data_IF_436282681526
#
_entry.id   IF_436282681526
#
_cell.length_a   1.000
_cell.length_b   1.000
_cell.length_c   1.000
_cell.angle_alpha   90.00
_cell.angle_beta   90.00
_cell.angle_gamma   90.00
#
_symmetry.space_group_name_H-M   'P 1'
#
loop_
_entity.id
_entity.type
_entity.pdbx_description
1 polymer ?
#
# COMPACT_ATOMS: atom_id res chain seq x y z
N UNK A 1 5.65 8.55 21.45
CA UNK A 1 6.71 7.70 20.93
C UNK A 1 6.76 8.38 19.87
N UNK A 2 8.05 8.44 19.17
CA UNK A 2 8.69 8.98 18.01
C UNK A 2 8.89 7.92 16.84
N UNK A 3 7.98 8.10 16.07
CA UNK A 3 7.65 7.03 14.65
C UNK A 3 8.44 7.41 13.56
N UNK A 4 9.29 6.46 12.81
CA UNK A 4 9.81 6.61 11.50
C UNK A 4 9.21 5.83 10.71
N UNK A 5 8.79 6.52 9.70
CA UNK A 5 7.84 6.06 8.05
C UNK A 5 9.02 6.21 7.03
N UNK A 6 9.02 4.92 6.63
CA UNK A 6 9.88 4.70 5.33
C UNK A 6 9.08 4.73 3.69
N UNK A 7 9.22 5.27 3.03
CA UNK A 7 8.22 5.80 1.72
C UNK A 7 6.89 6.44 2.27
N UNK A 8 7.40 7.47 2.97
CA UNK A 8 6.76 8.89 3.53
C UNK A 8 5.89 9.50 1.72
N UNK A 9 6.41 9.57 0.91
CA UNK A 9 6.28 9.70 0.02
C UNK A 9 5.09 9.16 -0.90
N UNK A 10 4.59 7.67 -0.55
CA UNK A 10 4.36 6.86 -1.50
C UNK A 10 2.64 6.75 -1.02
N UNK A 11 1.34 6.16 -1.36
CA UNK A 11 0.19 6.02 -1.33
C UNK A 11 0.02 5.33 0.16
N UNK A 12 0.59 4.84 0.52
CA UNK A 12 0.50 3.96 2.32
C UNK A 12 0.87 4.92 3.10
N UNK A 13 2.42 4.96 2.55
CA UNK A 13 3.29 5.79 3.62
C UNK A 13 3.10 7.14 4.36
N UNK A 14 2.17 7.85 3.20
CA UNK A 14 1.96 9.28 3.41
C UNK A 14 0.18 9.25 4.59
N UNK A 15 -0.67 7.93 4.50
CA UNK A 15 -1.73 7.68 5.21
C UNK A 15 -1.04 7.32 6.46
N UNK A 16 0.15 6.60 6.56
CA UNK A 16 0.35 6.03 7.97
C UNK A 16 1.28 7.48 8.84
N UNK A 17 2.05 8.50 8.07
CA UNK A 17 2.51 9.87 8.25
C UNK A 17 1.45 10.70 8.99
N UNK A 18 0.17 10.27 8.19
CA UNK A 18 -1.44 11.32 8.85
C UNK A 18 -1.70 10.69 9.93
N UNK A 19 -1.95 9.39 9.74
CA UNK A 19 -2.18 9.12 11.07
C UNK A 19 -1.68 9.03 12.22
N UNK A 20 -0.43 8.98 12.30
CA UNK A 20 0.81 9.04 13.52
C UNK A 20 0.76 10.51 13.74
N UNK A 21 0.53 11.72 12.99
CA UNK A 21 0.66 12.55 13.32
C UNK A 21 -0.79 13.46 13.79
N UNK A 22 -2.07 12.24 13.59
CA UNK A 22 -3.57 12.59 14.11
C UNK A 22 -3.48 12.11 15.72
N UNK A 23 -2.91 10.86 15.92
CA UNK A 23 -2.72 10.48 17.06
C UNK A 23 -1.65 10.60 18.01
N UNK A 24 -0.96 11.81 17.99
CA UNK A 24 -0.47 12.63 18.63
C UNK A 24 1.21 12.51 18.89
N UNK A 25 1.66 11.52 18.03
CA UNK A 25 3.10 10.90 17.98
C UNK A 25 3.76 12.01 17.64
N UNK A 26 5.30 11.87 17.41
CA UNK A 26 6.48 12.37 17.02
C UNK A 26 6.69 11.86 15.57
N UNK A 27 6.42 12.56 14.20
CA UNK A 27 6.71 11.76 12.97
C UNK A 27 8.27 12.00 12.46
N UNK A 28 9.01 10.96 12.41
CA UNK A 28 9.91 10.69 11.46
C UNK A 28 9.78 10.37 9.93
N UNK A 29 9.48 11.37 8.85
CA UNK A 29 8.89 10.91 7.34
C UNK A 29 10.37 10.79 6.21
N UNK A 30 10.59 9.64 5.70
CA UNK A 30 11.78 9.64 4.97
C UNK A 30 10.85 9.06 3.84
N UNK A 31 11.83 9.45 2.60
CA UNK A 31 11.37 9.39 1.03
C UNK A 31 12.66 9.41 0.20
N UNK A 32 12.81 8.08 -1.01
CA UNK A 32 13.98 8.43 -1.72
C UNK A 32 14.50 9.52 -2.34
N UNK A 33 13.09 10.28 -3.19
CA UNK A 33 13.01 11.12 -4.14
C UNK A 33 12.61 12.59 -3.90
N UNK A 34 11.36 12.42 -3.19
CA UNK A 34 10.48 13.25 -3.51
C UNK A 34 10.47 13.85 -1.81
N UNK A 35 9.99 14.83 -1.41
CA UNK A 35 9.76 15.61 -0.18
C UNK A 35 8.47 15.90 -0.01
N UNK A 36 7.85 15.64 0.63
CA UNK A 36 6.31 15.96 0.88
C UNK A 36 6.39 16.37 2.13
N UNK A 37 5.50 17.74 2.49
CA UNK A 37 4.79 18.26 3.68
C UNK A 37 3.45 17.77 4.04
N UNK A 38 3.97 17.32 5.32
CA UNK A 38 2.36 16.63 6.17
C UNK A 38 1.79 17.61 6.80
N UNK A 39 2.52 19.08 6.91
CA UNK A 39 2.46 19.87 7.84
C UNK A 39 3.40 21.08 7.97
N UNK A 40 3.03 22.11 8.44
CA UNK A 40 4.29 23.56 8.91
C UNK A 40 5.53 22.85 9.59
N UNK A 41 5.17 21.30 10.68
CA UNK A 41 6.20 20.95 11.59
C UNK A 41 6.61 19.57 10.62
N UNK A 42 5.88 19.08 10.06
CA UNK A 42 6.75 17.90 9.57
C UNK A 42 6.60 17.81 8.61
N UNK A 43 7.71 17.46 7.66
CA UNK A 43 8.29 17.13 6.27
C UNK A 43 9.17 16.09 5.72
N UNK A 44 8.98 15.52 5.02
CA UNK A 44 9.93 14.06 4.93
C UNK A 44 11.53 14.28 4.46
N UNK A 45 12.79 13.89 4.91
CA UNK A 45 13.76 13.82 4.61
C UNK A 45 14.07 12.83 3.48
N UNK A 46 14.92 13.60 3.02
CA UNK A 46 15.60 12.19 1.92
C UNK A 46 16.10 11.33 2.29
N UNK A 47 16.06 9.97 2.33
CA UNK A 47 17.31 9.06 2.90
C UNK A 47 17.27 7.34 1.91
N UNK A 48 18.27 7.71 0.88
CA UNK A 48 18.43 6.45 -0.04
C UNK A 48 18.54 5.57 0.84
N UNK A 49 17.77 4.24 0.54
CA UNK A 49 18.03 2.56 0.78
C UNK A 49 19.66 2.05 0.39
N UNK A 50 19.78 2.83 -1.09
CA UNK A 50 21.13 2.36 -0.95
C UNK A 50 22.84 2.66 -0.41
N UNK A 51 22.76 3.67 0.97
CA UNK A 51 23.42 4.06 1.38
C UNK A 51 23.44 3.46 2.90
N UNK A 52 23.86 2.63 2.98
CA UNK A 52 23.95 1.87 4.28
C UNK A 52 24.18 2.55 5.55
N UNK A 53 25.55 3.63 5.36
CA UNK A 53 26.13 4.20 6.41
C UNK A 53 25.26 5.77 6.97
N UNK A 54 24.59 5.88 5.84
CA UNK A 54 23.54 6.79 6.29
C UNK A 54 22.22 6.32 6.57
N UNK A 55 22.05 5.16 6.26
CA UNK A 55 20.42 4.97 6.83
C UNK A 55 20.98 4.44 8.52
N UNK A 56 22.01 3.40 8.87
CA UNK A 56 22.35 3.47 9.98
C UNK A 56 22.53 4.56 10.90
N UNK A 57 23.19 5.50 10.61
CA UNK A 57 23.78 6.77 11.44
C UNK A 57 22.59 7.70 11.38
N UNK A 58 21.74 7.84 10.72
CA UNK A 58 20.31 8.31 10.91
C UNK A 58 19.20 7.62 12.00
N UNK A 59 19.64 6.56 11.92
CA UNK A 59 18.60 5.75 13.04
C UNK A 59 18.99 5.95 14.52
N UNK A 60 20.23 5.98 14.43
CA UNK A 60 21.10 5.61 15.76
C UNK A 60 21.31 7.30 16.42
N UNK A 61 20.92 8.14 15.38
CA UNK A 61 21.08 9.75 16.10
C UNK A 61 19.83 9.84 16.55
N UNK A 62 18.75 9.18 15.86
CA UNK A 62 17.17 9.56 15.58
C UNK A 62 16.84 8.78 17.02
N UNK A 63 16.96 7.79 17.32
CA UNK A 63 16.55 6.73 18.32
C UNK A 63 14.94 6.29 18.00
N UNK A 64 14.22 6.25 16.68
CA UNK A 64 12.89 6.29 17.35
C UNK A 64 12.73 5.14 18.12
N UNK A 65 11.08 5.05 18.45
CA UNK A 65 10.65 3.90 19.24
C UNK A 65 9.69 3.14 18.75
N UNK A 66 9.59 3.42 16.85
CA UNK A 66 9.03 2.49 15.87
C UNK A 66 9.30 2.88 14.88
N UNK A 67 9.66 1.79 13.77
CA UNK A 67 9.83 2.24 12.51
C UNK A 67 8.59 1.13 11.76
N UNK A 68 8.17 2.09 10.93
CA UNK A 68 7.26 1.48 9.79
C UNK A 68 7.75 1.46 8.25
N UNK A 69 8.34 0.38 7.72
CA UNK A 69 8.74 0.36 6.56
C UNK A 69 7.55 0.05 5.39
N UNK A 70 6.90 1.19 4.36
CA UNK A 70 6.23 1.25 3.41
C UNK A 70 6.82 1.34 2.22
N UNK A 71 8.62 1.79 2.37
CA UNK A 71 8.86 1.81 1.46
C UNK A 71 8.88 0.76 0.28
N UNK A 72 8.87 0.46 -1.17
CA UNK A 72 9.26 -0.94 -1.78
C UNK A 72 8.96 0.21 -2.99
N UNK A 73 9.51 -1.06 -4.38
CA UNK A 73 9.41 -1.30 -5.67
C UNK A 73 8.31 -1.68 -5.67
N UNK A 74 6.92 -1.28 -5.58
CA UNK A 74 5.69 -1.80 -5.76
C UNK A 74 4.98 -2.22 -7.11
N UNK A 75 5.33 -1.84 -8.34
CA UNK A 75 5.05 -2.18 -9.75
C UNK A 75 5.82 -3.75 -10.30
N UNK A 76 5.02 -4.59 -10.59
CA UNK A 76 5.30 -5.27 -11.47
C UNK A 76 6.56 -5.83 -12.30
N UNK A 77 5.99 -4.52 -13.38
CA UNK A 77 6.36 -4.06 -14.53
C UNK A 77 7.79 -3.31 -14.42
N UNK A 78 7.74 -2.78 -13.21
CA UNK A 78 9.24 -2.09 -13.01
C UNK A 78 10.32 -2.85 -12.28
N UNK A 79 9.54 -4.00 -11.32
CA UNK A 79 10.25 -4.76 -10.58
C UNK A 79 11.39 -5.78 -11.83
N UNK A 80 10.17 -5.99 -12.90
CA UNK A 80 10.85 -6.94 -14.28
C UNK A 80 11.69 -6.65 -15.12
N UNK A 81 11.55 -4.77 -15.27
CA UNK A 81 12.80 -3.65 -15.73
C UNK A 81 14.25 -4.20 -14.67
N UNK A 82 14.22 -3.59 -13.68
CA UNK A 82 14.89 -3.99 -12.98
C UNK A 82 15.12 -4.65 -11.61
N UNK A 83 15.38 -5.48 -11.67
CA UNK A 83 15.08 -7.08 -10.78
C UNK A 83 16.14 -6.66 -9.90
N UNK A 84 17.54 -6.04 -9.90
CA UNK A 84 18.31 -6.20 -9.01
C UNK A 84 18.08 -4.92 -8.28
N UNK A 85 17.67 -3.60 -8.50
CA UNK A 85 17.40 -2.63 -8.19
C UNK A 85 16.35 -2.54 -7.32
N UNK A 86 15.31 -3.11 -7.19
CA UNK A 86 13.95 -3.73 -6.97
C UNK A 86 14.76 -4.44 -5.49
N UNK A 87 15.53 -5.48 -5.65
CA UNK A 87 15.64 -6.33 -4.74
C UNK A 87 16.60 -5.54 -3.67
N UNK A 88 17.59 -4.67 -3.75
CA UNK A 88 18.11 -3.59 -2.94
C UNK A 88 17.31 -2.96 -1.84
N UNK A 89 16.01 -2.81 -2.75
CA UNK A 89 15.00 -1.74 -1.84
C UNK A 89 14.05 -2.75 -1.08
N UNK A 90 13.24 -3.63 -2.07
CA UNK A 90 12.47 -5.00 -1.23
C UNK A 90 12.93 -6.09 -0.57
N UNK A 91 14.37 -6.18 -0.52
CA UNK A 91 14.73 -7.36 0.23
C UNK A 91 15.93 -6.59 1.08
N UNK A 92 16.99 -6.26 0.65
CA UNK A 92 17.95 -5.73 1.25
C UNK A 92 17.91 -5.05 2.16
N UNK A 93 17.50 -3.59 1.64
CA UNK A 93 16.39 -2.28 2.18
C UNK A 93 15.73 -2.91 3.83
N UNK A 94 14.72 -3.94 3.58
CA UNK A 94 13.83 -4.36 4.20
C UNK A 94 14.63 -5.27 5.26
N UNK A 95 15.27 -6.17 5.01
CA UNK A 95 16.29 -6.72 6.37
C UNK A 95 16.71 -5.78 6.92
N UNK A 96 18.11 -5.04 6.66
CA UNK A 96 18.79 -3.96 6.84
C UNK A 96 17.74 -3.03 8.07
N UNK A 97 16.69 -3.26 7.26
CA UNK A 97 15.61 -1.89 8.87
C UNK A 97 15.35 -2.37 9.85
N UNK A 98 14.89 -4.14 9.63
CA UNK A 98 14.98 -5.13 10.39
C UNK A 98 15.78 -5.20 11.70
N UNK A 99 16.80 -5.05 11.24
CA UNK A 99 18.29 -5.24 12.08
C UNK A 99 18.29 -4.25 12.80
N UNK A 100 18.48 -2.96 12.53
CA UNK A 100 18.93 -1.79 12.70
C UNK A 100 17.44 -2.00 13.58
N UNK A 101 16.68 -1.77 13.65
CA UNK A 101 15.35 -1.49 14.28
C UNK A 101 15.66 -2.69 15.83
N UNK A 102 15.97 -4.15 15.31
CA UNK A 102 16.07 -4.81 16.73
C UNK A 102 17.46 -4.61 17.65
N UNK A 103 18.34 -3.93 17.00
CA UNK A 103 19.07 -3.37 17.14
C UNK A 103 18.81 -2.18 18.69
N UNK A 104 18.17 -1.25 18.15
CA UNK A 104 17.82 -0.37 18.72
C UNK A 104 16.74 -0.08 20.08
N UNK A 105 16.19 -1.78 20.12
CA UNK A 105 14.96 -1.79 20.50
C UNK A 105 13.67 -1.38 20.04
N UNK A 106 13.75 -0.76 18.84
CA UNK A 106 12.49 -0.05 18.09
C UNK A 106 11.33 -0.96 17.64
N UNK A 107 10.13 -0.93 17.88
CA UNK A 107 8.60 -1.70 17.36
C UNK A 107 9.46 -1.99 15.82
N UNK A 108 9.23 -2.50 14.94
CA UNK A 108 9.38 -2.74 13.28
C UNK A 108 8.16 -3.44 12.40
N UNK A 109 7.43 -2.38 12.08
CA UNK A 109 6.23 -3.33 11.29
C UNK A 109 6.55 -2.74 9.81
N UNK A 110 6.67 -3.94 8.73
CA UNK A 110 7.04 -4.31 7.82
C UNK A 110 5.68 -4.37 6.56
N UNK A 111 5.76 -3.83 5.87
CA UNK A 111 4.51 -4.17 4.48
C UNK A 111 4.91 -4.92 3.75
N UNK A 112 4.02 -6.35 3.57
CA UNK A 112 4.31 -7.29 2.35
C UNK A 112 3.13 -6.86 1.31
N UNK A 113 2.41 -8.18 0.58
CA UNK A 113 1.46 -7.88 -0.14
C UNK A 113 0.59 -9.58 -0.78
N UNK A 114 -0.47 -9.37 -0.93
CA UNK A 114 -1.09 -10.63 -1.43
C UNK A 114 -0.55 -11.47 -2.54
N UNK A 115 0.60 -10.57 -3.07
CA UNK A 115 1.16 -11.23 -4.80
C UNK A 115 2.27 -12.30 -4.27
N UNK A 116 2.58 -12.34 -2.78
CA UNK A 116 3.15 -14.08 -2.40
C UNK A 116 2.33 -15.37 -2.75
N UNK A 117 1.20 -14.88 -2.95
CA UNK A 117 0.33 -15.80 -3.33
C UNK A 117 -0.18 -15.90 -4.85
N UNK A 118 -0.27 -17.11 -5.30
CA UNK A 118 -0.81 -17.98 -6.63
C UNK A 118 -2.30 -17.27 -6.78
N UNK A 119 -3.00 -17.54 -6.45
CA UNK A 119 -4.82 -17.21 -6.60
C UNK A 119 -5.33 -19.09 -6.65
N UNK A 120 -4.78 -19.53 -6.55
CA UNK A 120 -5.58 -20.93 -6.80
C UNK A 120 -6.35 -21.23 -5.82
N UNK A 121 -6.05 -21.17 -4.10
CA UNK A 121 -7.25 -21.62 -3.58
C UNK A 121 -7.67 -19.97 -2.46
N UNK A 122 -7.57 -19.02 -2.67
CA UNK A 122 -8.27 -17.77 -2.15
C UNK A 122 -9.52 -18.50 -1.33
N UNK A 123 -10.44 -17.58 -0.27
CA UNK A 123 -9.50 -16.27 0.21
C UNK A 123 -8.43 -17.38 1.30
N UNK A 124 -7.10 -16.58 1.30
CA UNK A 124 -5.90 -17.16 2.11
C UNK A 124 -5.54 -16.71 3.70
N UNK A 125 -5.39 -18.08 4.38
CA UNK A 125 -5.01 -17.11 5.71
C UNK A 125 -3.46 -17.13 5.50
N UNK A 126 -3.43 -16.37 6.94
CA UNK A 126 -1.53 -15.94 7.35
C UNK A 126 -0.62 -16.85 7.10
N UNK A 127 -1.22 -18.01 7.59
CA UNK A 127 -0.50 -19.92 7.52
C UNK A 127 -0.33 -20.28 6.38
N UNK A 128 -1.31 -20.09 5.12
CA UNK A 128 -0.89 -20.90 4.27
C UNK A 128 0.26 -20.56 3.40
N UNK A 129 0.32 -21.74 2.66
CA UNK A 129 1.92 -21.89 2.14
C UNK A 129 1.63 -20.78 0.74
N UNK A 130 2.88 -19.56 0.76
CA UNK A 130 3.01 -18.68 -0.32
C UNK A 130 3.56 -19.60 -1.49
N UNK A 131 3.08 -19.15 -2.35
CA UNK A 131 3.41 -19.36 -4.00
C UNK A 131 3.59 -18.30 -5.04
N UNK A 132 4.51 -17.19 -5.13
CA UNK A 132 4.56 -15.95 -5.76
C UNK A 132 4.52 -17.05 -7.48
N UNK A 133 3.68 -15.94 -7.94
CA UNK A 133 3.73 -16.30 -9.94
C UNK A 133 4.81 -15.15 -10.44
N UNK A 134 5.26 -14.23 -9.90
CA UNK A 134 5.81 -12.98 -10.73
C UNK A 134 7.04 -12.51 -9.77
N UNK A 135 8.16 -11.53 -9.91
CA UNK A 135 9.23 -11.65 -9.74
C UNK A 135 8.88 -10.92 -8.27
N UNK A 136 8.06 -9.52 -8.03
CA UNK A 136 7.52 -8.72 -7.15
C UNK A 136 7.29 -9.68 -5.87
N UNK A 137 6.34 -10.73 -6.11
CA UNK A 137 6.32 -11.70 -5.27
C UNK A 137 6.97 -12.28 -4.56
N UNK A 138 8.07 -12.62 -5.18
CA UNK A 138 9.01 -13.60 -5.24
C UNK A 138 10.22 -12.68 -3.80
N UNK A 139 10.17 -11.38 -4.51
CA UNK A 139 11.13 -10.32 -3.43
C UNK A 139 10.91 -9.75 -2.03
N UNK A 140 9.05 -9.90 -2.09
CA UNK A 140 8.55 -9.58 -1.34
C UNK A 140 8.40 -11.15 -0.16
N UNK A 141 8.10 -12.39 -0.37
CA UNK A 141 8.22 -13.14 0.49
C UNK A 141 9.74 -13.78 0.78
N UNK A 142 10.30 -13.03 -0.45
CA UNK A 142 11.85 -12.75 0.73
C UNK A 142 12.56 -12.35 1.85
N UNK A 143 11.38 -10.87 1.45
CA UNK A 143 12.00 -10.33 2.31
C UNK A 143 11.19 -10.55 3.65
N UNK A 144 10.56 -11.23 3.82
CA UNK A 144 9.46 -11.48 4.66
C UNK A 144 9.98 -12.56 5.23
N UNK A 145 10.31 -13.20 4.92
CA UNK A 145 11.36 -14.60 5.64
C UNK A 145 12.74 -13.88 5.86
N UNK A 146 13.48 -13.02 5.67
CA UNK A 146 14.74 -12.37 5.91
C UNK A 146 14.32 -11.45 7.21
N UNK A 147 12.95 -10.40 7.48
CA UNK A 147 12.82 -9.58 8.36
C UNK A 147 12.09 -10.55 9.56
N UNK A 148 11.53 -11.72 9.30
CA UNK A 148 11.16 -12.50 10.55
C UNK A 148 12.63 -13.60 11.30
N UNK A 149 13.14 -14.08 10.40
CA UNK A 149 14.91 -14.57 11.33
C UNK A 149 15.81 -13.49 11.76
N UNK A 150 15.00 -12.04 11.95
CA UNK A 150 15.97 -11.30 12.90
C UNK A 150 15.56 -11.17 14.40
N UNK A 151 14.27 -11.29 14.29
CA UNK A 151 13.66 -11.76 15.49
C UNK A 151 12.30 -11.68 16.01
N UNK A 152 12.26 -12.78 16.83
CA UNK A 152 10.65 -13.03 17.22
C UNK A 152 9.77 -12.09 18.08
N UNK A 153 10.49 -11.26 18.44
CA UNK A 153 9.81 -9.68 19.15
C UNK A 153 9.64 -8.42 18.46
N UNK A 154 8.76 -8.24 19.02
CA UNK A 154 8.49 -6.20 18.28
C UNK A 154 8.53 -6.05 17.14
N UNK A 155 8.34 -7.02 16.43
CA UNK A 155 7.83 -7.38 14.97
C UNK A 155 7.00 -7.55 14.52
N UNK A 156 6.17 -6.95 13.21
CA UNK A 156 5.01 -7.51 12.70
C UNK A 156 5.27 -7.74 11.08
N UNK A 157 5.22 -7.99 10.40
CA UNK A 157 4.62 -7.99 9.22
C UNK A 157 3.31 -8.32 8.43
N UNK A 158 2.93 -7.49 7.72
CA UNK A 158 1.72 -7.53 7.74
C UNK A 158 1.61 -7.44 5.78
N UNK A 159 1.04 -8.67 5.40
CA UNK A 159 0.44 -8.45 4.33
C UNK A 159 -0.63 -7.45 3.73
N UNK A 160 -0.67 -7.04 2.97
CA UNK A 160 -2.24 -6.65 2.52
C UNK A 160 -2.33 -6.19 0.56
N UNK A 161 -3.26 -5.90 0.81
CA UNK A 161 -3.88 -6.13 -0.60
C UNK A 161 -3.93 -5.00 -1.41
N UNK A 162 -4.58 -5.08 -2.71
CA UNK A 162 -5.27 -4.10 -3.50
C UNK A 162 -5.41 -2.70 -2.56
N UNK A 163 -4.27 -1.39 -2.73
CA UNK A 163 -4.87 -0.36 -2.06
C UNK A 163 -5.79 0.69 -2.69
N UNK A 164 -7.08 1.36 -1.74
CA UNK A 164 -7.70 2.10 -2.33
C UNK A 164 -7.51 3.96 -1.38
N UNK A 165 -6.99 4.53 -2.18
CA UNK A 165 -6.65 6.14 -1.32
C UNK A 165 -6.31 6.91 -2.12
N UNK A 166 -6.02 8.02 -1.62
CA UNK A 166 -5.21 9.05 -2.14
C UNK A 166 -3.80 9.70 -2.08
N UNK A 167 -2.90 9.54 -2.90
CA UNK A 167 -1.77 9.77 -3.24
C UNK A 167 -1.59 11.19 -3.03
N UNK A 168 -0.25 11.48 -2.67
CA UNK A 168 0.04 13.01 -2.62
C UNK A 168 0.21 13.58 -3.55
N UNK A 169 0.67 13.10 -4.84
CA UNK A 169 0.62 13.57 -6.53
C UNK A 169 -0.49 13.24 -7.00
N UNK A 170 -1.16 13.06 -6.28
CA UNK A 170 -2.14 12.02 -7.62
C UNK A 170 -2.49 11.33 -8.57
N UNK A 171 -1.08 10.58 -8.63
CA UNK A 171 -0.27 9.31 -9.57
C UNK A 171 -0.82 7.94 -9.18
N UNK A 172 -0.69 7.30 -7.78
CA UNK A 172 -0.47 6.06 -7.60
C UNK A 172 -1.74 5.39 -7.65
N UNK A 173 -2.52 5.68 -7.09
CA UNK A 173 -3.41 4.62 -6.56
C UNK A 173 -4.70 4.68 -8.15
N UNK A 174 -5.41 3.39 -7.81
CA UNK A 174 -6.19 3.12 -9.11
C UNK A 174 -7.56 3.73 -9.60
N UNK A 175 -7.89 4.86 -8.69
CA UNK A 175 -8.72 5.77 -9.24
C UNK A 175 -8.00 6.93 -9.88
N UNK A 176 -7.00 7.89 -9.47
CA UNK A 176 -5.99 8.82 -10.05
C UNK A 176 -5.49 8.07 -11.28
N UNK A 177 -4.65 7.11 -11.49
CA UNK A 177 -4.69 6.09 -13.04
C UNK A 177 -5.66 6.12 -14.02
N UNK A 178 -6.86 5.88 -13.61
CA UNK A 178 -7.98 5.81 -14.04
C UNK A 178 -8.10 7.28 -14.94
N UNK A 179 -8.67 7.95 -13.87
CA UNK A 179 -8.90 9.34 -14.18
C UNK A 179 -7.58 9.83 -15.27
N UNK A 180 -6.85 10.30 -15.16
CA UNK A 180 -5.39 10.56 -15.36
C UNK A 180 -6.19 9.37 -17.20
N UNK A 181 -6.08 8.35 -17.44
CA UNK A 181 -6.36 7.78 -18.50
C UNK A 181 -7.43 8.30 -19.26
N UNK A 182 -8.40 8.53 -18.39
CA UNK A 182 -9.45 9.17 -19.31
C UNK A 182 -9.63 10.72 -19.63
N UNK A 183 -8.52 11.33 -18.73
CA UNK A 183 -8.22 12.64 -19.21
C UNK A 183 -7.08 13.07 -20.30
N UNK A 184 -6.45 11.82 -20.63
CA UNK A 184 -5.87 11.65 -22.04
C UNK A 184 -6.69 10.90 -23.28
N UNK A 185 -7.69 10.74 -23.14
CA UNK A 185 -8.75 9.93 -23.92
C UNK A 185 -8.96 8.77 -24.57
N UNK A 186 -8.10 7.76 -23.62
CA UNK A 186 -7.47 6.62 -23.21
C UNK A 186 -8.71 5.29 -23.23
N UNK A 187 -9.02 4.51 -24.08
CA UNK A 187 -9.83 3.95 -23.63
C UNK A 187 -9.45 3.03 -22.54
N UNK A 188 -9.58 2.30 -21.52
CA UNK A 188 -9.01 1.34 -20.21
C UNK A 188 -10.00 0.21 -20.28
N UNK A 189 -8.90 -1.52 -20.56
CA UNK A 189 -9.22 -2.33 -20.53
C UNK A 189 -9.01 -2.58 -19.22
N UNK A 190 -10.31 -2.86 -18.03
CA UNK A 190 -10.27 -3.59 -16.62
C UNK A 190 -10.81 -4.55 -17.03
N UNK A 191 -10.22 -5.79 -16.14
CA UNK A 191 -10.47 -7.30 -16.12
C UNK A 191 -11.51 -7.82 -15.55
N UNK A 192 -12.23 -8.17 -15.47
CA UNK A 192 -13.74 -8.73 -14.90
C UNK A 192 -13.20 -9.92 -14.19
N UNK A 193 -12.24 -10.97 -14.60
CA UNK A 193 -12.01 -12.18 -13.80
C UNK A 193 -10.55 -11.89 -12.94
N UNK A 194 -10.32 -10.68 -12.49
CA UNK A 194 -9.11 -10.53 -12.04
C UNK A 194 -10.02 -9.82 -10.49
N UNK A 195 -10.07 -10.74 -9.49
CA UNK A 195 -10.78 -10.59 -8.09
C UNK A 195 -9.76 -10.03 -7.49
N UNK A 196 -10.18 -9.12 -6.72
CA UNK A 196 -9.06 -8.70 -5.24
C UNK A 196 -10.16 -8.06 -3.72
N UNK A 197 -9.66 -7.82 -3.21
CA UNK A 197 -10.32 -7.58 -1.64
C UNK A 197 -9.83 -5.82 -1.40
N UNK A 198 -10.15 -5.15 -1.80
CA UNK A 198 -9.37 -3.63 -1.63
C UNK A 198 -9.59 -3.58 -0.28
N UNK A 199 -8.85 -2.77 0.07
CA UNK A 199 -8.25 -2.12 1.77
C UNK A 199 -7.89 -0.59 0.80
N UNK A 200 -8.44 0.54 2.10
CA UNK A 200 -8.57 1.98 2.52
C UNK A 200 -7.12 2.11 2.94
N UNK A 201 -6.36 3.43 2.39
CA UNK A 201 -4.83 2.97 2.89
C UNK A 201 -5.24 4.06 4.17
N UNK A 202 -6.18 4.71 4.51
CA UNK A 202 -6.56 6.10 5.93
C UNK A 202 -6.94 4.02 7.03
N UNK A 203 -8.31 3.60 6.67
CA UNK A 203 -8.09 2.02 7.28
C UNK A 203 -7.26 1.61 7.72
N UNK A 204 -6.02 1.19 6.98
CA UNK A 204 -4.96 0.12 7.04
C UNK A 204 -3.62 0.91 8.11
N UNK A 205 -3.59 2.81 7.65
CA UNK A 205 -2.78 3.12 8.07
C UNK A 205 -3.36 3.11 10.06
N UNK A 206 -4.44 3.14 10.29
CA UNK A 206 -4.96 3.16 11.59
C UNK A 206 -4.80 1.84 12.30
N UNK A 207 -4.67 0.32 11.53
CA UNK A 207 -4.19 -0.98 12.00
C UNK A 207 -2.60 -0.49 12.16
N UNK A 208 -1.97 -0.35 11.43
CA UNK A 208 -0.67 0.35 11.32
C UNK A 208 -0.11 0.95 12.78
N UNK A 209 -0.80 1.61 12.85
CA UNK A 209 -0.77 2.55 14.40
C UNK A 209 -0.83 1.81 15.74
N UNK A 210 -2.28 0.62 15.12
CA UNK A 210 -2.52 -0.32 16.31
C UNK A 210 -1.38 -1.07 16.68
N UNK A 211 -1.17 -1.56 16.18
CA UNK A 211 -0.02 -2.72 15.97
C UNK A 211 1.27 -1.98 16.41
N UNK A 212 1.42 -0.84 16.53
CA UNK A 212 2.88 -0.07 16.90
C UNK A 212 2.05 0.06 18.01
N UNK A 213 0.92 0.70 19.02
CA UNK A 213 0.79 0.54 20.13
C UNK A 213 0.26 -0.65 21.07
N UNK A 214 0.38 -2.01 20.30
CA UNK A 214 0.73 -3.53 20.11
C UNK A 214 1.76 -4.62 20.02
N UNK A 215 2.73 -3.89 21.36
CA UNK A 215 4.18 -4.90 20.41
C UNK A 215 3.97 -6.29 21.00
N UNK A 216 2.96 -6.48 21.47
CA UNK A 216 2.41 -8.29 21.87
C UNK A 216 1.76 -8.97 20.72
N UNK A 217 1.65 -8.27 19.49
CA UNK A 217 0.96 -8.53 18.23
C UNK A 217 2.43 -8.81 17.68
N UNK A 218 2.83 -10.22 17.56
CA UNK A 218 4.14 -10.33 16.52
C UNK A 218 4.11 -11.63 15.95
N UNK A 219 4.74 -11.22 14.70
CA UNK A 219 4.71 -12.32 13.35
C UNK A 219 3.85 -11.79 12.30
N UNK A 220 3.34 -12.60 11.32
CA UNK A 220 2.97 -12.36 9.90
C UNK A 220 1.31 -11.85 10.20
N UNK A 221 0.95 -10.64 9.87
CA UNK A 221 -0.89 -10.82 9.58
C UNK A 221 -0.86 -10.28 8.36
N UNK A 222 -2.51 -10.64 8.19
CA UNK A 222 -3.34 -10.08 6.65
C UNK A 222 -4.16 -8.79 7.13
N UNK A 223 -4.31 -7.90 5.98
CA UNK A 223 -4.94 -6.95 6.34
C UNK A 223 -5.59 -6.61 5.14
N UNK A 224 -7.19 -6.78 4.57
CA UNK A 224 -8.12 -6.08 3.86
C UNK A 224 -9.39 -5.56 4.13
N UNK A 225 -9.89 -4.95 3.12
CA UNK A 225 -11.34 -4.98 3.05
C UNK A 225 -12.28 -5.91 3.49
N UNK A 226 -13.70 -5.94 3.52
CA UNK A 226 -14.32 -7.05 4.15
C UNK A 226 -15.26 -7.36 2.88
N UNK A 227 -14.72 -7.20 1.60
CA UNK A 227 -15.67 -7.46 0.05
C UNK A 227 -14.77 -7.88 -0.88
N UNK A 228 -14.91 -8.34 -1.63
CA UNK A 228 -14.29 -9.05 -2.73
C UNK A 228 -15.14 -8.32 -3.78
N UNK A 229 -14.29 -7.81 -4.81
CA UNK A 229 -14.67 -7.43 -6.21
C UNK A 229 -13.43 -7.35 -7.47
N UNK A 230 -14.07 -7.62 -8.71
CA UNK A 230 -12.99 -7.27 -9.84
C UNK A 230 -13.06 -6.41 -10.17
N UNK A 231 -11.92 -6.03 -10.60
CA UNK A 231 -11.09 -4.98 -11.24
C UNK A 231 -12.02 -3.70 -11.78
N UNK A 232 -12.93 -4.97 -12.67
CA UNK A 232 -14.17 -4.16 -13.58
C UNK A 232 -14.98 -3.37 -13.02
N UNK A 233 -15.20 -4.27 -12.36
CA UNK A 233 -16.81 -3.44 -11.21
C UNK A 233 -15.96 -2.77 -10.53
N UNK A 234 -14.92 -2.33 -9.70
CA UNK A 234 -14.56 -1.55 -8.66
C UNK A 234 -14.11 -0.10 -9.59
N UNK A 235 -13.56 -0.19 -10.70
CA UNK A 235 -13.06 0.96 -12.00
C UNK A 235 -14.97 1.08 -12.35
N UNK A 236 -15.63 0.48 -12.11
CA UNK A 236 -17.17 0.84 -12.66
C UNK A 236 -17.60 2.34 -11.48
N UNK A 237 -17.51 1.15 -10.23
CA UNK A 237 -17.98 2.06 -8.84
C UNK A 237 -17.23 2.91 -8.90
N UNK A 238 -15.94 3.10 -8.84
CA UNK A 238 -14.68 4.39 -8.81
C UNK A 238 -15.54 5.47 -9.81
N UNK A 239 -15.69 5.49 -10.93
CA UNK A 239 -16.71 5.94 -11.64
C UNK A 239 -17.68 6.67 -11.51
N UNK A 240 -18.77 5.79 -11.26
CA UNK A 240 -19.94 6.15 -10.70
C UNK A 240 -20.35 7.07 -9.21
N UNK A 241 -18.67 7.25 -8.19
CA UNK A 241 -18.90 7.68 -7.63
C UNK A 241 -18.53 9.08 -7.76
N UNK A 242 -17.82 9.11 -8.75
CA UNK A 242 -17.31 10.83 -9.68
C UNK A 242 -18.79 11.36 -10.77
N UNK A 243 -19.62 10.50 -10.78
CA UNK A 243 -20.47 10.96 -12.00
C UNK A 243 -20.24 10.89 -12.99
N UNK A 244 -19.42 10.06 -13.51
CA UNK A 244 -18.19 9.69 -14.93
C UNK A 244 -18.94 8.91 -15.17
N UNK A 245 -19.67 9.10 -16.89
CA UNK A 245 -19.89 7.44 -17.45
C UNK A 245 -18.74 6.45 -17.96
N UNK A 246 -19.13 5.70 -17.69
CA UNK A 246 -17.81 4.33 -17.49
C UNK A 246 -18.08 3.61 -18.65
N UNK A 247 -18.18 4.08 -20.18
CA UNK A 247 -18.38 4.23 -21.39
C UNK A 247 -16.90 4.08 -22.17
N UNK A 248 -15.98 4.50 -21.53
CA UNK A 248 -14.53 4.52 -21.90
C UNK A 248 -13.68 3.37 -21.20
N UNK A 249 -14.70 2.65 -20.59
CA UNK A 249 -13.79 1.63 -19.67
C UNK A 249 -14.23 0.10 -20.46
N UNK A 250 -13.17 -0.76 -21.13
CA UNK A 250 -13.77 -1.82 -21.68
C UNK A 250 -13.25 -2.85 -20.46
N UNK A 251 -14.99 -4.09 -20.76
CA UNK A 251 -14.43 -5.13 -20.33
C UNK A 251 -13.23 -6.20 -20.45
N UNK A 252 -12.59 -6.71 -19.88
CA UNK A 252 -11.70 -7.58 -20.31
C UNK A 252 -11.72 -8.57 -19.20
N UNK A 253 -10.72 -9.44 -20.00
CA UNK A 253 -10.32 -10.74 -19.47
C UNK A 253 -8.84 -11.12 -19.39
N UNK A 254 -8.19 -11.33 -17.74
CA UNK A 254 -6.96 -11.15 -17.62
C UNK A 254 -6.06 -12.60 -18.97
N UNK A 255 -7.16 -13.55 -18.80
CA UNK A 255 -6.65 -14.79 -19.89
C UNK A 255 -6.17 -14.44 -21.06
N UNK A 256 -6.56 -13.02 -21.77
CA UNK A 256 -5.90 -12.47 -23.59
C UNK A 256 -4.95 -11.68 -22.78
N UNK A 257 -4.28 -11.90 -21.67
CA UNK A 257 -2.92 -11.12 -21.90
C UNK A 257 -1.88 -12.10 -21.77
N UNK A 258 -0.45 -11.46 -23.06
CA UNK A 258 0.63 -12.34 -23.40
C UNK A 258 1.03 -12.91 -21.78
N UNK A 259 1.42 -12.23 -20.57
CA UNK A 259 1.73 -12.47 -19.40
C UNK A 259 0.95 -13.25 -18.06
N UNK A 260 -0.31 -13.63 -18.84
CA UNK A 260 -1.29 -13.69 -17.97
C UNK A 260 -1.02 -14.87 -16.92
N UNK A 261 0.06 -15.84 -17.15
CA UNK A 261 0.72 -17.01 -15.78
C UNK A 261 1.02 -16.21 -14.87
N UNK A 262 1.58 -14.98 -14.80
CA UNK A 262 2.40 -14.62 -13.54
C UNK A 262 1.27 -13.33 -13.49
N UNK A 263 0.33 -13.69 -13.18
CA UNK A 263 -0.83 -12.40 -12.55
C UNK A 263 -2.03 -13.10 -11.81
N UNK A 264 -1.80 -13.47 -10.52
CA UNK A 264 -3.02 -14.13 -9.92
C UNK A 264 -4.32 -13.82 -10.20
N UNK A 265 -5.28 -14.51 -10.75
CA UNK A 265 -6.42 -13.94 -10.61
C UNK A 265 -7.51 -13.84 -9.43
N UNK A 266 -7.39 -14.10 -8.68
CA UNK A 266 -8.28 -14.41 -7.45
C UNK A 266 -7.21 -14.11 -5.79
N UNK A 267 -7.27 -12.96 -5.76
CA UNK A 267 -6.49 -12.71 -4.67
C UNK A 267 -7.37 -12.16 -3.52
N UNK A 268 -7.55 -12.71 -1.94
CA UNK A 268 -8.04 -12.33 -0.87
C UNK A 268 -8.10 -13.17 0.77
N UNK A 269 -8.54 -12.33 1.19
CA UNK A 269 -7.70 -12.97 2.62
C UNK A 269 -8.75 -13.38 3.69
N UNK A 270 -8.34 -14.15 4.35
CA UNK A 270 -8.85 -14.18 5.86
C UNK A 270 -8.06 -13.62 6.98
N UNK A 271 -8.65 -12.35 7.63
CA UNK A 271 -8.33 -11.50 8.36
C UNK A 271 -8.01 -12.09 9.77
N UNK A 272 -8.79 -13.30 10.54
CA UNK A 272 -8.07 -13.56 11.62
C UNK A 272 -6.69 -14.14 11.46
N UNK A 273 -5.68 -13.96 12.73
CA UNK A 273 -6.45 -13.15 13.82
C UNK A 273 -6.49 -12.18 14.00
N UNK A 274 -5.88 -11.14 13.36
CA UNK A 274 -5.76 -9.96 13.60
C UNK A 274 -7.02 -9.03 13.90
N UNK A 275 -8.08 -9.63 12.99
CA UNK A 275 -9.40 -8.29 12.60
C UNK A 275 -10.10 -8.61 14.14
N UNK A 276 -9.57 -9.99 15.51
CA UNK A 276 -10.51 -9.96 16.65
C UNK A 276 -9.45 -9.33 17.42
N UNK A 277 -8.48 -8.92 17.26
CA UNK A 277 -7.37 -7.90 18.02
C UNK A 277 -7.25 -6.91 17.89
N UNK A 278 -7.56 -6.27 16.75
CA UNK A 278 -7.96 -4.48 16.76
C UNK A 278 -8.62 -4.23 17.01
N UNK A 279 -9.06 -2.49 17.30
CA UNK A 279 -10.62 -2.13 17.22
C UNK A 279 -10.63 -1.44 15.69
N UNK A 280 -9.50 -1.36 14.86
CA UNK A 280 -10.01 -0.83 13.93
C UNK A 280 -11.12 -1.95 12.89
N UNK A 281 -12.01 -1.65 12.32
CA UNK A 281 -12.87 -2.94 11.61
C UNK A 281 -12.21 -2.37 10.34
N UNK A 282 -12.40 -3.81 9.25
CA UNK A 282 -12.73 -3.56 7.56
C UNK A 282 -13.56 -3.07 7.29
N UNK A 283 -13.24 -2.24 6.08
CA UNK A 283 -14.43 -1.66 6.03
C UNK A 283 -14.76 -2.12 4.18
N UNK A 284 -15.71 -1.97 4.00
CA UNK A 284 -16.61 -2.40 2.50
C UNK A 284 -16.10 -1.50 1.24
N UNK A 285 -16.42 -1.54 0.03
CA UNK A 285 -16.29 -0.93 -0.86
C UNK A 285 -16.87 0.29 -0.99
N UNK A 286 -18.29 0.42 -0.74
CA UNK A 286 -18.49 1.80 -0.63
C UNK A 286 -17.89 2.51 0.31
N UNK A 287 -17.57 2.70 1.77
CA UNK A 287 -16.92 3.39 2.67
C UNK A 287 -15.79 3.12 1.98
N UNK A 288 -15.02 2.47 1.14
CA UNK A 288 -13.16 3.14 0.97
C UNK A 288 -13.61 4.01 -0.11
N UNK A 289 -14.70 3.85 -0.84
CA UNK A 289 -14.96 5.22 -2.14
C UNK A 289 -15.19 6.32 -1.95
N UNK A 290 -16.36 6.50 -0.72
CA UNK A 290 -16.40 7.83 0.09
C UNK A 290 -14.99 8.90 0.35
N UNK A 291 -13.85 7.98 0.53
CA UNK A 291 -12.61 8.60 1.10
C UNK A 291 -11.89 9.11 -0.38
N UNK A 292 -12.44 8.70 -1.44
CA UNK A 292 -11.05 9.29 -2.47
C UNK A 292 -11.95 10.45 -3.28
N UNK A 293 -10.88 11.04 -3.74
CA UNK A 293 -10.73 12.54 -3.84
C UNK A 293 -10.32 12.85 -5.44
N UNK A 294 -10.90 13.46 -5.62
CA UNK A 294 -10.17 13.67 -7.51
C UNK A 294 -8.68 15.22 -7.05
N UNK A 295 -7.72 14.50 -7.84
CA UNK A 295 -6.63 14.89 -7.56
C UNK A 295 -6.88 16.99 -8.41
N UNK A 296 -6.46 17.18 -7.30
CA UNK A 296 -6.13 18.78 -7.93
C UNK A 296 -5.97 19.50 -9.14
N UNK A 297 -5.26 18.59 -9.72
CA UNK A 297 -4.50 19.08 -10.96
C UNK A 297 -5.59 18.45 -12.18
N UNK A 298 -6.13 17.50 -11.48
CA UNK A 298 -7.58 16.85 -12.59
C UNK A 298 -8.71 17.53 -12.37
N UNK A 299 -8.43 18.87 -11.17
CA UNK A 299 -10.20 19.32 -10.96
C UNK A 299 -10.98 19.72 -12.26
N UNK A 300 -10.27 21.03 -12.63
CA UNK A 300 -10.84 21.48 -14.09
C UNK A 300 -11.60 21.10 -15.20
N UNK A 301 -10.48 19.74 -15.81
CA UNK A 301 -11.32 18.56 -16.56
C UNK A 301 -12.33 18.06 -15.49
N UNK A 302 -12.21 17.48 -14.84
CA UNK A 302 -13.11 16.67 -14.32
C UNK A 302 -14.75 17.49 -14.07
N UNK A 303 -14.55 18.72 -13.82
CA UNK A 303 -15.77 19.65 -13.95
C UNK A 303 -16.41 19.54 -15.49
N UNK A 304 -15.85 19.71 -16.12
CA UNK A 304 -16.30 20.14 -17.76
C UNK A 304 -16.29 18.58 -18.32
N UNK A 305 -15.50 17.38 -17.91
CA UNK A 305 -15.85 16.14 -18.27
C UNK A 305 -16.73 15.29 -17.87
N UNK A 306 -17.66 15.28 -16.66
CA UNK A 306 -18.22 14.76 -15.77
C UNK A 306 -19.70 15.00 -15.95
N UNK A 307 -20.87 13.73 -15.87
CA UNK A 307 -21.67 13.80 -16.28
C UNK A 307 -22.78 14.36 -15.31
N UNK A 308 -22.37 14.17 -14.27
CA UNK A 308 -23.07 14.94 -12.80
C UNK A 308 -22.23 15.12 -11.75
N UNK A 309 -20.95 16.13 -12.48
CA UNK A 309 -19.93 16.56 -11.76
C UNK A 309 -20.37 17.00 -9.44
N UNK A 310 -22.10 17.51 -10.03
CA UNK A 310 -22.22 17.51 -8.39
C UNK A 310 -22.15 16.50 -7.42
N UNK A 311 -22.07 15.23 -7.80
CA UNK A 311 -22.44 14.39 -6.62
C UNK A 311 -21.34 14.01 -6.06
N UNK A 312 -20.23 15.06 -6.35
CA UNK A 312 -18.77 15.29 -5.67
C UNK A 312 -18.61 16.23 -5.33
N UNK A 313 -18.75 16.45 -3.99
CA UNK A 313 -18.15 17.34 -3.28
C UNK A 313 -16.46 17.21 -2.48
N UNK A 314 -15.96 18.17 -3.47
CA UNK A 314 -14.05 17.91 -2.63
C UNK A 314 -14.13 18.57 -1.08
N UNK A 315 -13.29 17.57 -0.53
CA UNK A 315 -12.63 18.10 1.21
C UNK A 315 -11.33 18.89 0.60
N UNK A 316 -11.39 20.00 0.88
CA UNK A 316 -10.12 20.54 0.76
C UNK A 316 -9.56 20.93 1.61
#
# INVERSE_FOLDING_TARGET
MKIAVLGASGLLGSAVCRSVIHRGYSLLAYSNRETISFSDQYHSKQLPFSDDNQLTREFFDQWPDAVVNCAAISSPDTVDQSPELAHLVNVEGASRLASISAHIGARFIHISTDMVFDGSTSPYRSTDMPNPLGEYGRQKLESEKRVLSVTDENLAVLRVTLLNGNSPLGIRSQHEKILRALMSGKKLTLFDDEIRQPCSVENLSDVIVELIERPNLNGLFHWAGNEEISRYELGIQILKRFGINPENIIRGSIKNLENHGQRPQHLSFILEPLASKVRTVPLSIEEQLKELQIPKDLYSWYRKFADSPNCYIPRF
#
